data_IF_994507439518
#
_entry.id   IF_994507439518
#
_cell.length_a   1.000
_cell.length_b   1.000
_cell.length_c   1.000
_cell.angle_alpha   90.00
_cell.angle_beta   90.00
_cell.angle_gamma   90.00
#
_symmetry.space_group_name_H-M   'P 1'
#
loop_
_entity.id
_entity.type
_entity.pdbx_description
1 polymer ?
#
# COMPACT_ATOMS: atom_id res chain seq x y z
N UNK A 1 15.55 6.80 -42.36
CA UNK A 1 15.85 7.15 -41.19
C UNK A 1 14.85 7.61 -40.65
N UNK A 2 15.02 9.24 -40.43
CA UNK A 2 14.11 9.62 -39.31
C UNK A 2 12.84 9.19 -39.61
N UNK A 3 12.12 8.68 -39.98
CA UNK A 3 10.68 7.73 -39.69
C UNK A 3 10.90 6.90 -39.19
N UNK A 4 12.05 5.75 -39.18
CA UNK A 4 12.19 5.27 -38.09
C UNK A 4 12.27 4.94 -36.93
N UNK A 5 12.97 6.32 -36.71
CA UNK A 5 13.78 6.56 -35.60
C UNK A 5 12.46 6.98 -34.40
N UNK A 6 11.50 8.07 -35.39
CA UNK A 6 9.93 8.06 -34.92
C UNK A 6 9.13 7.63 -35.17
N UNK A 7 8.98 6.11 -35.57
CA UNK A 7 8.32 4.69 -35.00
C UNK A 7 8.71 4.55 -33.94
N UNK A 8 9.88 4.01 -33.86
CA UNK A 8 10.92 3.51 -32.56
C UNK A 8 10.15 4.46 -31.50
N UNK A 9 10.18 5.73 -31.56
CA UNK A 9 10.43 6.23 -30.19
C UNK A 9 8.63 6.52 -29.99
N UNK A 10 7.83 6.01 -30.86
CA UNK A 10 6.47 6.47 -30.31
C UNK A 10 6.15 5.15 -29.66
N UNK A 11 6.61 3.62 -30.20
CA UNK A 11 6.41 2.33 -29.51
C UNK A 11 7.13 2.24 -28.49
N UNK A 12 7.99 3.45 -27.84
CA UNK A 12 9.24 2.86 -26.86
C UNK A 12 8.76 3.69 -25.44
N UNK A 13 7.88 4.94 -25.91
CA UNK A 13 6.89 5.39 -25.19
C UNK A 13 5.66 4.99 -24.85
N UNK A 14 5.53 3.91 -25.86
CA UNK A 14 3.94 3.49 -25.07
C UNK A 14 4.08 2.16 -24.06
N UNK A 15 5.67 1.73 -24.72
CA UNK A 15 5.61 0.22 -23.37
C UNK A 15 6.00 0.85 -22.42
N UNK A 16 7.33 1.79 -22.26
CA UNK A 16 7.32 2.62 -20.96
C UNK A 16 5.77 3.04 -20.28
N UNK A 17 5.19 3.54 -21.07
CA UNK A 17 3.86 4.28 -20.02
C UNK A 17 2.97 3.15 -19.75
N UNK A 18 2.67 2.19 -20.61
CA UNK A 18 2.10 0.93 -20.34
C UNK A 18 2.11 -0.04 -18.95
N UNK A 19 3.52 0.21 -19.45
CA UNK A 19 4.33 -1.09 -17.73
C UNK A 19 4.36 0.31 -16.36
N UNK A 20 4.58 1.66 -16.28
CA UNK A 20 4.36 2.35 -15.23
C UNK A 20 2.94 2.04 -14.93
N UNK A 21 2.13 2.80 -15.92
CA UNK A 21 1.05 2.55 -15.73
C UNK A 21 0.24 1.26 -15.01
N UNK A 22 0.69 0.30 -15.39
CA UNK A 22 0.26 -0.94 -15.08
C UNK A 22 1.08 -1.06 -13.68
N UNK A 23 2.06 -0.88 -13.16
CA UNK A 23 2.48 -1.01 -12.22
C UNK A 23 2.03 -0.22 -10.62
N UNK A 24 1.88 1.43 -11.24
CA UNK A 24 1.02 2.10 -10.15
C UNK A 24 -0.31 1.86 -9.79
N UNK A 25 -1.24 1.60 -11.22
CA UNK A 25 -2.32 0.86 -10.44
C UNK A 25 -2.80 0.03 -9.89
N UNK A 26 -1.82 -0.83 -10.23
CA UNK A 26 -1.80 -2.23 -9.48
C UNK A 26 -1.22 -2.14 -8.06
N UNK A 27 0.04 -1.14 -7.66
CA UNK A 27 0.31 -0.90 -6.47
C UNK A 27 -0.87 -0.01 -5.72
N UNK A 28 -1.44 0.68 -6.30
CA UNK A 28 -2.58 1.97 -6.24
C UNK A 28 -3.81 1.20 -5.70
N UNK A 29 -4.59 0.11 -6.49
CA UNK A 29 -5.51 -0.66 -6.66
C UNK A 29 -5.59 -1.35 -5.43
N UNK A 30 -4.55 -2.11 -5.68
CA UNK A 30 -4.08 -3.16 -4.57
C UNK A 30 -3.73 -2.33 -3.01
N UNK A 31 -3.50 -1.45 -2.79
CA UNK A 31 -3.28 -0.33 -1.41
C UNK A 31 -4.85 0.14 -1.14
N UNK A 32 -5.64 0.71 -2.35
CA UNK A 32 -7.06 1.22 -2.13
C UNK A 32 -7.67 -0.34 -1.61
N UNK A 33 -7.88 -0.99 -2.36
CA UNK A 33 -8.69 -2.77 -2.13
C UNK A 33 -8.35 -3.23 -1.04
N UNK A 34 -7.07 -3.41 -0.77
CA UNK A 34 -6.73 -4.54 0.40
C UNK A 34 -6.27 -3.61 1.32
N UNK A 35 -5.70 -2.94 1.28
CA UNK A 35 -4.86 -2.36 2.40
C UNK A 35 -5.47 -0.67 2.83
N UNK A 36 -6.93 -0.74 2.76
CA UNK A 36 -8.19 0.09 3.59
C UNK A 36 -8.68 -1.03 4.64
N UNK A 37 -9.02 -2.06 5.04
CA UNK A 37 -9.93 -3.14 5.38
C UNK A 37 -8.82 -3.33 6.88
N UNK A 38 -7.45 -3.42 7.22
CA UNK A 38 -6.89 -4.22 7.72
C UNK A 38 -5.47 -2.75 8.31
N UNK A 39 -5.77 -2.02 8.14
CA UNK A 39 -4.81 -0.75 8.26
C UNK A 39 -5.18 -0.63 10.13
N UNK A 40 -6.19 -0.83 10.58
CA UNK A 40 -6.49 -0.76 12.41
C UNK A 40 -6.31 -2.19 12.80
N UNK A 41 -6.38 -3.08 11.71
CA UNK A 41 -6.12 -4.75 12.52
C UNK A 41 -5.17 -4.96 13.45
N UNK A 42 -4.11 -4.53 13.25
CA UNK A 42 -2.88 -4.58 13.96
C UNK A 42 -3.26 -3.28 15.12
N UNK A 43 -3.82 -2.19 15.01
CA UNK A 43 -4.03 -1.09 16.48
C UNK A 43 -5.02 -1.69 17.43
N UNK A 44 -6.28 -2.30 16.76
CA UNK A 44 -7.60 -2.72 17.19
C UNK A 44 -6.99 -3.95 18.13
N UNK A 45 -6.30 -4.97 17.58
CA UNK A 45 -5.37 -6.48 18.35
C UNK A 45 -4.80 -5.94 19.08
N UNK A 46 -3.56 -4.90 19.25
CA UNK A 46 -2.77 -4.40 19.92
C UNK A 46 -3.47 -3.76 21.14
N UNK A 47 -4.53 -2.74 21.18
CA UNK A 47 -5.60 -2.42 21.57
C UNK A 47 -6.15 -3.47 22.70
N UNK A 48 -6.75 -4.37 21.99
CA UNK A 48 -7.47 -5.17 23.22
C UNK A 48 -6.86 -6.08 23.75
N UNK A 49 -5.24 -6.65 23.84
CA UNK A 49 -4.54 -6.89 24.45
C UNK A 49 -4.22 -5.92 25.56
N UNK A 50 -3.79 -4.64 25.30
CA UNK A 50 -3.57 -3.50 26.14
C UNK A 50 -4.68 -3.41 27.32
N UNK A 51 -6.01 -3.26 26.97
CA UNK A 51 -7.19 -3.23 27.59
C UNK A 51 -7.09 -3.40 29.27
N UNK A 52 -6.39 -5.48 28.87
CA UNK A 52 -6.27 -6.54 29.65
C UNK A 52 -5.51 -6.07 31.20
N UNK A 53 -4.78 -4.95 30.41
CA UNK A 53 -3.05 -4.73 31.11
C UNK A 53 -3.21 -4.03 32.50
N UNK A 54 -4.61 -3.16 32.17
CA UNK A 54 -4.82 -1.83 32.95
C UNK A 54 -4.78 -2.67 34.93
N UNK A 55 -5.92 -3.66 34.23
CA UNK A 55 -6.83 -4.35 35.20
C UNK A 55 -5.59 -5.37 35.88
N UNK A 56 -4.22 -5.69 35.70
CA UNK A 56 -3.09 -6.50 36.20
C UNK A 56 -2.31 -5.81 37.16
N UNK A 57 -1.91 -4.67 36.79
CA UNK A 57 -0.65 -3.61 37.10
C UNK A 57 -1.14 -2.37 37.92
N UNK A 58 -2.76 -1.99 37.75
CA UNK A 58 -2.87 -1.12 38.78
C UNK A 58 -3.35 -0.88 40.36
N UNK A 59 -2.73 -1.81 40.91
CA UNK A 59 -2.49 -1.48 42.17
C UNK A 59 -1.40 -1.20 43.03
N UNK A 60 -1.75 0.10 43.01
CA UNK A 60 -0.83 1.31 43.62
C UNK A 60 -0.74 0.49 44.97
N UNK A 61 0.35 -0.03 45.51
CA UNK A 61 0.62 -0.40 46.73
C UNK A 61 0.35 0.63 48.10
N UNK A 62 -0.88 0.78 48.75
CA UNK A 62 -0.59 1.66 49.59
C UNK A 62 0.48 1.41 50.74
#
# INVERSE_FOLDING_TARGET
MVGYITDLTIVALLIIGFTALLGVLTNGIGEKVFGGKNKSEFVDQSARVQTGWKSVGGKKKR
#
